data_IF_133066866082
#
_entry.id   IF_133066866082
#
_cell.length_a   1.000
_cell.length_b   1.000
_cell.length_c   1.000
_cell.angle_alpha   90.00
_cell.angle_beta   90.00
_cell.angle_gamma   90.00
#
_symmetry.space_group_name_H-M   'P 1'
#
loop_
_entity.id
_entity.type
_entity.pdbx_description
1 polymer ?
#
# COMPACT_ATOMS: atom_id res chain seq x y z
N UNK A 1 3.22 -7.07 -17.26
CA UNK A 1 2.56 -7.44 -15.48
C UNK A 1 1.13 -6.88 -16.70
N UNK A 2 -0.04 -7.91 -16.60
CA UNK A 2 -1.12 -7.90 -16.92
C UNK A 2 -1.78 -6.53 -16.16
N UNK A 3 -2.34 -5.54 -16.95
CA UNK A 3 -2.84 -4.48 -15.53
C UNK A 3 -4.41 -4.23 -15.95
N UNK A 4 -5.13 -5.36 -16.73
CA UNK A 4 -6.73 -5.73 -16.66
C UNK A 4 -7.51 -6.59 -16.24
N UNK A 5 -6.27 -7.50 -14.82
CA UNK A 5 -6.98 -7.97 -13.92
C UNK A 5 -6.69 -7.16 -12.71
N UNK A 6 -7.24 -8.11 -11.74
CA UNK A 6 -7.15 -7.49 -10.01
C UNK A 6 -6.07 -8.50 -9.59
N UNK A 7 -5.11 -7.85 -9.05
CA UNK A 7 -4.07 -8.97 -8.39
C UNK A 7 -4.82 -8.80 -6.73
N UNK A 8 -4.39 -10.23 -6.71
CA UNK A 8 -5.05 -10.82 -5.11
C UNK A 8 -3.90 -10.13 -4.26
N UNK A 9 -4.42 -9.40 -3.31
CA UNK A 9 -3.63 -9.08 -2.35
C UNK A 9 -3.43 -10.03 -0.56
N UNK A 10 -2.70 -11.14 -0.10
CA UNK A 10 -2.92 -12.04 0.45
C UNK A 10 -2.20 -11.09 1.74
N UNK A 11 -1.20 -10.47 1.47
CA UNK A 11 -0.69 -9.90 2.45
C UNK A 11 0.48 -8.54 2.57
N UNK A 12 1.08 -8.13 3.39
CA UNK A 12 1.09 -6.12 3.33
C UNK A 12 2.43 -6.43 3.75
N UNK A 13 3.06 -7.16 2.88
CA UNK A 13 4.65 -7.06 2.71
C UNK A 13 5.31 -6.34 1.42
N UNK A 14 6.38 -6.21 1.48
CA UNK A 14 7.51 -5.51 0.94
C UNK A 14 6.94 -5.68 -0.85
N UNK A 15 6.96 -7.11 -1.02
CA UNK A 15 7.05 -7.26 -2.28
C UNK A 15 5.43 -6.91 -3.18
N UNK A 16 4.60 -7.02 -2.27
CA UNK A 16 2.94 -7.13 -2.24
C UNK A 16 3.62 -5.12 -2.77
N UNK A 17 3.56 -4.48 -2.08
CA UNK A 17 3.73 -2.56 -2.14
C UNK A 17 4.27 -2.50 -3.07
N UNK A 18 5.27 -3.19 -3.24
CA UNK A 18 6.38 -2.99 -4.89
C UNK A 18 5.21 -3.31 -6.09
N UNK A 19 4.92 -4.48 -5.63
CA UNK A 19 3.82 -4.79 -7.01
C UNK A 19 2.72 -4.22 -7.47
N UNK A 20 2.53 -3.66 -6.39
CA UNK A 20 1.31 -2.15 -6.17
C UNK A 20 1.62 -0.80 -7.05
N UNK A 21 2.78 -0.50 -6.55
CA UNK A 21 3.56 0.58 -6.99
C UNK A 21 3.95 0.01 -8.36
N UNK A 22 4.27 -0.61 -9.26
CA UNK A 22 4.39 -1.10 -10.23
C UNK A 22 3.06 -1.22 -11.20
N UNK A 23 2.01 -1.67 -10.54
CA UNK A 23 0.68 -1.38 -10.82
C UNK A 23 0.23 -0.13 -11.17
N UNK A 24 0.12 0.72 -10.37
CA UNK A 24 -0.38 2.05 -10.50
C UNK A 24 0.63 2.78 -11.72
N UNK A 25 2.08 2.59 -11.61
CA UNK A 25 2.64 3.41 -12.72
C UNK A 25 2.36 2.64 -13.90
N UNK A 26 1.58 1.87 -14.35
CA UNK A 26 1.24 1.08 -15.30
C UNK A 26 0.02 1.74 -15.87
N UNK A 27 -0.45 2.11 -14.64
CA UNK A 27 -2.33 2.35 -14.96
C UNK A 27 -2.54 3.36 -15.26
N UNK A 28 -3.14 3.64 -16.64
CA UNK A 28 -3.75 4.50 -17.95
C UNK A 28 -5.11 4.53 -18.17
N UNK A 29 -6.11 3.63 -17.80
CA UNK A 29 -7.23 3.10 -18.00
C UNK A 29 -8.52 3.94 -16.73
N UNK A 30 -9.44 4.43 -17.28
CA UNK A 30 -10.18 4.72 -15.94
C UNK A 30 -10.43 3.45 -15.29
N UNK A 31 -10.95 1.59 -15.88
CA UNK A 31 -10.77 0.71 -15.29
C UNK A 31 -9.57 0.66 -14.53
N UNK A 32 -8.61 0.71 -15.12
CA UNK A 32 -7.27 0.18 -14.23
C UNK A 32 -7.36 1.26 -13.01
N UNK A 33 -8.04 1.90 -13.29
CA UNK A 33 -7.46 2.80 -11.89
C UNK A 33 -8.78 2.03 -10.73
N UNK A 34 -9.90 1.83 -11.56
CA UNK A 34 -11.08 1.00 -9.83
C UNK A 34 -10.36 -0.24 -9.86
N UNK A 35 -9.77 -0.65 -10.71
CA UNK A 35 -8.74 -2.09 -10.26
C UNK A 35 -7.83 -1.52 -9.27
N UNK A 36 -7.21 -0.70 -9.56
CA UNK A 36 -5.93 -0.66 -8.21
C UNK A 36 -6.79 0.69 -7.04
N UNK A 37 -7.98 0.70 -7.13
CA UNK A 37 -8.61 1.17 -6.00
C UNK A 37 -8.85 -0.15 -5.25
N UNK A 38 -9.35 -0.78 -5.66
CA UNK A 38 -9.98 -2.38 -5.22
C UNK A 38 -8.07 -3.06 -4.60
N UNK A 39 -7.61 -2.88 -4.83
CA UNK A 39 -6.32 -3.81 -4.50
C UNK A 39 -5.67 -2.73 -3.38
N UNK A 40 -5.95 -1.69 -3.62
CA UNK A 40 -5.31 -0.75 -1.79
C UNK A 40 -6.13 -1.05 -0.85
N UNK A 41 -7.43 -1.20 -1.42
CA UNK A 41 -8.35 -1.34 -0.15
C UNK A 41 -8.14 -2.20 0.28
N UNK A 42 -8.23 -3.52 -0.08
CA UNK A 42 -7.42 -4.62 0.66
C UNK A 42 -6.20 -5.22 0.84
N UNK A 43 -5.28 -4.32 0.62
CA UNK A 43 -4.40 -3.91 0.91
C UNK A 43 -4.82 -2.95 2.59
N UNK A 44 -5.37 -2.16 2.31
CA UNK A 44 -6.40 -1.45 3.69
C UNK A 44 -6.42 -2.13 4.85
N UNK A 45 -7.61 -3.21 4.55
CA UNK A 45 -8.07 -3.68 5.23
C UNK A 45 -7.16 -4.83 6.07
N UNK A 46 -6.43 -5.66 5.34
CA UNK A 46 -5.50 -5.93 5.83
C UNK A 46 -4.28 -5.84 6.73
N UNK A 47 -4.21 -4.30 6.85
CA UNK A 47 -3.61 -3.67 8.11
C UNK A 47 -4.28 -3.50 9.00
N UNK A 48 -5.48 -2.82 8.79
CA UNK A 48 -6.31 -2.59 9.98
C UNK A 48 -6.72 -4.02 10.98
N UNK A 49 -6.60 -5.33 10.12
CA UNK A 49 -6.52 -6.35 10.59
C UNK A 49 -5.11 -6.65 11.53
N UNK A 50 -4.50 -6.05 11.03
CA UNK A 50 -3.23 -6.19 11.77
C UNK A 50 -2.86 -5.38 12.76
N UNK A 51 -3.52 -4.16 13.13
CA UNK A 51 -3.40 -3.17 13.81
C UNK A 51 -4.12 -3.61 14.79
N UNK A 52 -5.83 -4.77 14.54
CA UNK A 52 -6.49 -4.77 15.53
C UNK A 52 -5.76 -6.29 16.69
N UNK A 53 -4.93 -6.50 16.11
CA UNK A 53 -4.30 -7.92 16.60
C UNK A 53 -3.59 -6.89 18.06
N UNK A 54 -3.88 -7.76 19.21
CA UNK A 54 -3.08 -6.99 20.75
C UNK A 54 -1.54 -7.27 20.87
N UNK A 55 -0.76 -7.98 19.76
CA UNK A 55 0.55 -8.64 19.72
C UNK A 55 1.25 -7.66 18.64
N UNK A 56 0.82 -6.71 18.22
CA UNK A 56 1.30 -5.95 17.04
C UNK A 56 2.73 -4.83 17.48
N UNK A 57 2.88 -4.92 19.08
CA UNK A 57 4.33 -4.35 19.25
C UNK A 57 5.18 -3.29 18.70
N UNK A 58 6.41 -3.50 18.87
CA UNK A 58 7.23 -2.17 17.82
C UNK A 58 6.49 -2.28 16.73
N UNK A 59 5.93 -3.28 16.10
CA UNK A 59 5.73 -2.72 14.53
C UNK A 59 4.49 -2.24 14.32
N UNK A 60 3.52 -1.41 15.99
CA UNK A 60 1.94 -0.66 15.34
C UNK A 60 2.33 0.81 14.81
N UNK A 61 3.65 1.20 15.27
CA UNK A 61 3.91 2.51 14.77
C UNK A 61 3.95 2.45 13.52
N UNK A 62 4.59 1.68 12.85
CA UNK A 62 5.02 1.51 11.57
C UNK A 62 3.63 0.67 10.08
N UNK A 63 2.90 -0.20 11.25
CA UNK A 63 1.66 -0.10 10.23
C UNK A 63 0.64 0.80 10.26
N UNK A 64 0.69 1.49 11.48
CA UNK A 64 -0.25 2.99 11.26
C UNK A 64 0.60 3.86 9.97
N UNK A 65 1.89 3.83 10.09
CA UNK A 65 2.32 4.79 8.85
C UNK A 65 2.35 3.91 7.68
N UNK A 66 2.43 3.24 7.32
CA UNK A 66 2.53 2.38 5.99
C UNK A 66 0.50 2.26 5.63
N UNK A 67 -0.90 2.39 6.70
CA UNK A 67 -2.03 2.32 6.57
C UNK A 67 -2.58 3.93 5.80
N UNK A 68 -1.71 4.94 6.54
CA UNK A 68 -1.78 6.43 5.80
C UNK A 68 -1.53 6.55 4.55
N UNK A 69 0.17 5.75 4.32
CA UNK A 69 0.32 5.76 2.76
C UNK A 69 -0.87 4.99 1.59
N UNK A 70 -1.25 3.96 2.44
CA UNK A 70 -2.07 3.35 1.53
C UNK A 70 -3.40 3.96 1.13
N UNK A 71 -4.13 4.84 2.38
CA UNK A 71 -4.93 5.71 2.32
C UNK A 71 -4.65 6.63 1.55
N UNK A 72 -3.62 7.48 1.33
CA UNK A 72 -3.29 8.54 0.65
C UNK A 72 -3.09 7.63 -1.05
N UNK A 73 -2.35 6.58 -1.42
CA UNK A 73 -2.60 6.38 -2.30
C UNK A 73 -3.95 5.41 -3.20
N UNK A 74 -4.85 5.11 -2.57
CA UNK A 74 -5.74 4.73 -2.47
C UNK A 74 -6.70 6.41 -3.04
N UNK A 75 -6.92 7.51 -2.23
CA UNK A 75 -7.34 8.94 -3.20
C UNK A 75 -6.80 9.19 -4.34
N UNK A 76 -5.87 9.01 -4.08
CA UNK A 76 -4.59 9.57 -5.00
C UNK A 76 -5.31 8.70 -6.61
N UNK A 77 -5.81 7.66 -6.47
CA UNK A 77 -5.86 6.89 -7.44
C UNK A 77 -7.62 6.44 -7.70
N UNK A 78 -8.62 7.07 -6.89
CA UNK A 78 -9.95 6.79 -6.91
C UNK A 78 -10.59 8.29 -6.84
N UNK A 79 -9.61 9.04 -6.21
CA UNK A 79 -10.67 10.25 -6.51
C UNK A 79 -9.73 11.36 -7.08
N UNK A 80 -8.78 11.09 -7.31
CA UNK A 80 -7.36 11.99 -8.14
C UNK A 80 -7.44 12.22 -9.68
N UNK A 81 -7.01 10.64 -9.74
CA UNK A 81 -6.54 9.81 -10.58
C UNK A 81 -5.47 10.33 -11.20
N UNK A 82 -4.32 10.22 -10.44
CA UNK A 82 -3.58 10.10 -10.08
C UNK A 82 -2.64 8.82 -9.77
N UNK A 83 -2.82 7.93 -10.99
CA UNK A 83 -2.07 6.55 -10.28
C UNK A 83 -0.53 6.54 -10.38
N UNK A 84 0.46 7.35 -10.84
CA UNK A 84 1.85 7.76 -10.50
C UNK A 84 2.58 8.52 -9.70
N UNK A 85 1.45 9.32 -8.80
CA UNK A 85 1.58 9.65 -7.56
C UNK A 85 1.22 8.69 -6.37
N UNK A 86 0.02 8.13 -6.29
CA UNK A 86 0.24 6.69 -5.50
C UNK A 86 0.83 5.93 -5.81
N UNK A 87 2.19 6.10 -6.70
CA UNK A 87 2.82 4.70 -6.89
C UNK A 87 4.21 5.29 -6.29
N UNK A 88 4.38 6.45 -6.13
CA UNK A 88 5.57 7.52 -5.70
C UNK A 88 5.27 7.11 -4.38
N UNK A 89 3.64 7.59 -3.94
CA UNK A 89 3.30 7.78 -2.54
C UNK A 89 3.78 6.31 -1.33
N UNK A 90 3.59 5.36 -1.96
CA UNK A 90 3.87 3.87 -1.63
C UNK A 90 5.34 3.31 -1.79
N UNK A 91 6.09 4.59 -2.78
CA UNK A 91 7.89 3.70 -2.73
C UNK A 91 8.45 4.81 -1.37
N UNK A 92 7.68 5.82 -0.78
CA UNK A 92 8.03 6.63 0.24
C UNK A 92 7.80 5.49 1.35
N UNK A 93 6.57 5.10 1.88
CA UNK A 93 6.30 4.36 2.91
C UNK A 93 7.32 3.18 2.62
N UNK A 94 8.14 2.44 1.51
CA UNK A 94 8.81 1.47 1.33
C UNK A 94 9.93 1.64 1.71
N UNK A 95 10.36 3.14 1.42
CA UNK A 95 11.61 3.56 1.96
C UNK A 95 11.52 4.02 3.17
N UNK A 96 11.06 4.14 3.63
CA UNK A 96 10.84 4.89 4.89
C UNK A 96 11.20 3.64 5.92
N UNK A 97 10.04 2.74 5.65
CA UNK A 97 9.87 0.94 5.97
C UNK A 97 11.20 0.30 6.30
N UNK A 98 12.53 0.64 5.55
CA UNK A 98 13.71 0.12 5.48
C UNK A 98 14.80 0.87 6.06
N UNK A 99 14.09 2.43 6.50
CA UNK A 99 15.39 3.05 7.31
C UNK A 99 15.10 3.17 9.03
N UNK A 100 13.95 2.37 9.20
CA UNK A 100 13.56 1.82 10.91
C UNK A 100 14.59 0.76 10.58
N UNK A 101 15.39 0.60 11.61
CA UNK A 101 16.05 -0.35 12.35
C UNK A 101 15.07 -1.14 12.51
N UNK A 102 15.29 -2.62 12.53
CA UNK A 102 14.81 -3.61 13.02
C UNK A 102 15.23 -3.62 14.49
N UNK A 103 14.67 -3.37 15.81
CA UNK A 103 15.14 -3.30 17.57
C UNK A 103 15.80 -1.73 17.52
N UNK A 104 14.91 -0.98 18.15
CA UNK A 104 15.17 -0.13 19.38
C UNK A 104 14.05 -1.03 20.18
N UNK A 105 13.57 -2.14 20.73
CA UNK A 105 13.26 -2.19 22.11
C UNK A 105 13.95 -1.11 22.85
N UNK A 106 13.42 -0.52 23.93
CA UNK A 106 14.49 0.43 24.86
C UNK A 106 13.66 -0.25 26.06
#
# INVERSE_FOLDING_TARGET
MDLDDIMEVTAVDRATLKMLAERLRGSSSFEHFIYREAELDEAWRLIDLALATPDSGGDRKRLEDLRLAIAEAHDLVGVDHRPLAAAVRLEEAILADLAEPEGKTA
#
